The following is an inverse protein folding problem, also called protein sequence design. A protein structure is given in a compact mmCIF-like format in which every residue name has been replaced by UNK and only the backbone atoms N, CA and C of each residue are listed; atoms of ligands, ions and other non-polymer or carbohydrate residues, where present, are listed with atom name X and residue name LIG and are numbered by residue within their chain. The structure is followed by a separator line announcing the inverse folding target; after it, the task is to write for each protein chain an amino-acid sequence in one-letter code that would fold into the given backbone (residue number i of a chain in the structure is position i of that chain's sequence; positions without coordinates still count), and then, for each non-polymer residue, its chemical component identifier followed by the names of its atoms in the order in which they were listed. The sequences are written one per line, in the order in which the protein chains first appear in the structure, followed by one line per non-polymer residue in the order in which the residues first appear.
data_IF_888904758542
#
_entry.id   IF_888904758542
#
_cell.length_a   1.000
_cell.length_b   1.000
_cell.length_c   1.000
_cell.angle_alpha   90.00
_cell.angle_beta   90.00
_cell.angle_gamma   90.00
#
_symmetry.space_group_name_H-M   'P 1'
#
loop_
_entity.id
_entity.type
_entity.pdbx_description
1 polymer ?
#
# COMPACT_ATOMS: atom_id res chain seq x y z
N UNK A 1 23.83 29.61 13.41
CA UNK A 1 23.03 28.51 13.70
C UNK A 1 21.93 28.59 12.99
N UNK A 2 21.21 29.55 12.27
CA UNK A 2 20.53 29.30 11.50
C UNK A 2 20.64 28.59 10.09
N UNK A 3 21.99 28.20 9.52
CA UNK A 3 22.24 27.45 8.55
C UNK A 3 22.35 26.34 8.73
N UNK A 4 22.56 25.60 10.33
CA UNK A 4 22.27 24.07 10.46
C UNK A 4 21.02 24.26 10.77
N UNK A 5 19.54 24.89 10.84
CA UNK A 5 18.21 24.44 10.76
C UNK A 5 17.76 24.75 9.42
N UNK A 6 18.12 25.25 8.29
CA UNK A 6 18.16 25.18 6.99
C UNK A 6 18.16 23.42 6.49
N UNK A 7 20.07 22.91 6.83
CA UNK A 7 19.96 22.02 6.45
C UNK A 7 19.53 20.89 6.65
N UNK A 8 18.67 21.09 7.95
CA UNK A 8 18.33 19.88 8.70
C UNK A 8 16.62 19.99 8.40
N UNK A 9 16.04 20.92 7.75
CA UNK A 9 14.09 21.02 7.34
C UNK A 9 14.42 20.82 5.75
N UNK A 10 15.91 21.01 4.65
CA UNK A 10 16.17 20.26 3.42
C UNK A 10 16.01 19.01 3.56
N UNK A 11 16.90 18.66 3.87
CA UNK A 11 16.58 17.52 4.86
C UNK A 11 15.65 15.97 5.00
N UNK A 12 14.65 17.07 6.15
CA UNK A 12 13.63 16.49 6.05
C UNK A 12 12.51 16.67 5.05
N UNK A 13 12.49 17.12 4.07
CA UNK A 13 11.80 17.71 2.98
C UNK A 13 11.90 16.70 1.88
N UNK A 14 13.36 16.25 1.77
CA UNK A 14 14.06 15.81 0.72
C UNK A 14 13.63 13.77 1.23
N UNK A 15 13.50 13.94 2.92
CA UNK A 15 13.29 12.46 3.02
C UNK A 15 12.05 12.34 2.85
N UNK A 16 11.06 13.32 2.93
CA UNK A 16 9.45 13.10 2.84
C UNK A 16 9.40 12.90 1.51
N UNK A 17 10.49 13.54 0.48
CA UNK A 17 10.33 13.49 -1.13
C UNK A 17 10.11 12.05 -1.32
N UNK A 18 11.34 11.08 -0.87
CA UNK A 18 11.87 9.94 -0.95
C UNK A 18 10.97 8.92 -0.61
N UNK A 19 10.17 9.38 0.21
CA UNK A 19 9.36 8.30 1.10
C UNK A 19 7.90 8.40 0.41
N UNK A 20 7.46 9.32 -0.78
CA UNK A 20 6.25 9.60 -0.79
C UNK A 20 7.15 9.01 -2.72
N UNK A 21 7.63 8.36 -2.87
CA UNK A 21 8.25 7.62 -4.39
C UNK A 21 7.86 6.38 -3.58
N UNK A 22 6.67 6.23 -3.47
CA UNK A 22 6.10 4.55 -4.32
C UNK A 22 6.14 4.59 -5.43
N UNK A 23 6.86 4.29 -5.96
CA UNK A 23 6.67 4.02 -7.68
C UNK A 23 6.09 3.04 -7.71
N UNK A 24 5.06 2.68 -8.57
CA UNK A 24 4.24 1.76 -9.22
C UNK A 24 5.09 0.64 -9.04
N UNK A 25 6.58 0.91 -9.64
CA UNK A 25 7.36 -0.48 -9.82
C UNK A 25 8.32 -0.91 -8.59
N UNK A 26 7.76 -0.68 -7.15
CA UNK A 26 8.41 -1.24 -6.03
C UNK A 26 8.01 -2.52 -6.03
N UNK A 27 9.04 -2.96 -5.64
CA UNK A 27 8.22 -4.66 -5.69
C UNK A 27 7.76 -4.78 -4.47
N UNK A 28 6.12 -5.72 -5.03
CA UNK A 28 4.97 -5.56 -4.26
C UNK A 28 5.43 -5.95 -3.02
N UNK A 29 5.57 -4.86 -1.52
CA UNK A 29 5.69 -5.26 -0.39
C UNK A 29 3.56 -5.36 -0.09
N UNK A 30 3.10 -5.34 -1.24
CA UNK A 30 1.45 -5.94 -1.39
C UNK A 30 1.55 -7.36 -1.74
N UNK A 31 2.32 -8.12 -1.21
CA UNK A 31 1.39 -9.67 -1.58
C UNK A 31 -0.23 -9.85 -1.06
N UNK A 32 -0.42 -9.07 -0.22
CA UNK A 32 -2.11 -8.34 0.29
C UNK A 32 -2.62 -7.21 -0.58
N UNK A 33 -2.34 -7.00 -1.81
CA UNK A 33 -2.52 -5.71 -2.44
C UNK A 33 -3.72 -5.35 -3.13
N UNK A 34 -4.76 -6.85 -3.37
CA UNK A 34 -6.05 -6.65 -3.30
C UNK A 34 -6.85 -6.34 -2.50
N UNK A 35 -6.75 -5.29 -2.14
CA UNK A 35 -7.41 -4.58 -1.05
C UNK A 35 -8.20 -3.32 -1.35
N UNK A 36 -9.50 -3.50 -1.30
CA UNK A 36 -9.90 -2.11 -1.50
C UNK A 36 -10.04 -0.61 -0.71
N UNK A 37 -9.79 -1.22 0.38
CA UNK A 37 -9.80 -0.80 1.76
C UNK A 37 -9.92 -1.50 2.98
N UNK A 38 -9.85 -0.55 4.12
CA UNK A 38 -10.28 -1.24 5.36
C UNK A 38 -11.96 -0.48 5.78
N UNK A 39 -12.63 -1.66 6.52
CA UNK A 39 -14.14 -1.34 6.99
C UNK A 39 -13.83 -0.37 8.21
N UNK A 40 -14.39 0.86 8.45
CA UNK A 40 -13.58 1.70 9.68
C UNK A 40 -14.27 1.39 10.90
N UNK A 41 -15.11 0.40 11.08
CA UNK A 41 -16.30 -0.05 11.98
C UNK A 41 -15.37 -0.82 12.87
N UNK A 42 -14.90 -2.25 11.75
CA UNK A 42 -14.09 -3.57 12.23
C UNK A 42 -12.47 -3.67 12.18
N UNK A 43 -12.20 -1.96 11.39
CA UNK A 43 -10.54 -2.60 10.90
C UNK A 43 -10.17 -3.44 10.18
N UNK A 44 -11.53 -4.97 9.41
CA UNK A 44 -10.70 -5.78 8.63
C UNK A 44 -10.97 -5.20 7.14
N UNK A 45 -9.97 -5.80 6.57
CA UNK A 45 -9.40 -5.50 5.44
C UNK A 45 -10.38 -5.92 4.05
N UNK A 46 -10.96 -5.08 3.60
CA UNK A 46 -12.15 -5.21 1.97
C UNK A 46 -10.96 -5.49 0.90
N UNK A 47 -11.26 -7.12 0.34
CA UNK A 47 -10.65 -7.34 -0.87
C UNK A 47 -11.23 -6.53 -2.01
N UNK A 48 -10.54 -6.02 -3.45
CA UNK A 48 -11.05 -5.69 -4.15
C UNK A 48 -12.14 -6.63 -5.19
N UNK A 49 -13.05 -6.11 -5.42
CA UNK A 49 -13.78 -7.12 -6.92
C UNK A 49 -12.97 -8.30 -7.51
N UNK A 50 -12.34 -8.34 -8.17
CA UNK A 50 -11.11 -8.56 -8.85
C UNK A 50 -11.07 -9.86 -8.34
N UNK A 51 -10.10 -9.38 -6.80
CA UNK A 51 -9.53 -10.71 -6.17
C UNK A 51 -10.70 -11.93 -5.77
N UNK A 52 -11.62 -10.77 -5.40
CA UNK A 52 -12.99 -12.03 -5.08
C UNK A 52 -13.39 -12.76 -6.38
N UNK A 53 -13.58 -12.51 -7.29
CA UNK A 53 -13.74 -13.33 -8.57
C UNK A 53 -12.29 -14.34 -8.39
N UNK A 54 -11.40 -14.09 -8.87
CA UNK A 54 -10.61 -14.96 -8.99
C UNK A 54 -10.54 -16.18 -7.28
N UNK A 55 -10.92 -15.56 -6.64
CA UNK A 55 -10.70 -16.75 -5.16
C UNK A 55 -12.27 -17.52 -5.40
N UNK A 56 -13.05 -17.02 -6.11
CA UNK A 56 -14.41 -17.73 -6.24
C UNK A 56 -14.20 -18.36 -7.05
N UNK A 57 -13.63 -18.35 -8.75
CA UNK A 57 -13.07 -19.37 -9.79
C UNK A 57 -12.56 -20.44 -9.42
N UNK A 58 -10.91 -20.16 -8.31
CA UNK A 58 -10.23 -20.84 -7.61
C UNK A 58 -11.27 -22.08 -7.11
N UNK A 59 -11.97 -21.36 -6.29
CA UNK A 59 -12.59 -22.60 -5.38
C UNK A 59 -13.97 -22.94 -6.17
N UNK A 60 -14.23 -22.86 -6.89
CA UNK A 60 -15.48 -23.85 -8.39
C UNK A 60 -14.72 -24.84 -8.54
N UNK A 61 -13.09 -24.92 -8.99
CA UNK A 61 -12.29 -25.35 -9.90
C UNK A 61 -11.66 -26.42 -8.92
N UNK A 62 -11.63 -25.96 -7.61
CA UNK A 62 -10.93 -27.38 -6.09
C UNK A 62 -12.02 -27.51 -5.71
N UNK A 63 -13.17 -27.04 -5.61
CA UNK A 63 -14.55 -27.46 -4.72
C UNK A 63 -14.83 -28.88 -5.37
N UNK A 64 -13.96 -29.90 -5.22
CA UNK A 64 -14.66 -31.60 -4.91
C UNK A 64 -15.34 -32.16 -4.01
#
# INVERSE_FOLDING_TARGET
MKEKENLKEEKAESRREQENQHEESSPASDIYGNIEGKDPETGVEIPTDEAVEESMEWMNENAK
#
